data_IF_333276983929
#
_entry.id   IF_333276983929
#
_cell.length_a   1.000
_cell.length_b   1.000
_cell.length_c   1.000
_cell.angle_alpha   90.00
_cell.angle_beta   90.00
_cell.angle_gamma   90.00
#
_symmetry.space_group_name_H-M   'P 1'
#
loop_
_entity.id
_entity.type
_entity.pdbx_description
1 polymer ?
#
# COMPACT_ATOMS: atom_id res chain seq x y z
N UNK A 1 -21.32 17.42 7.49
CA UNK A 1 -20.48 17.41 8.48
C UNK A 1 -19.44 15.92 8.67
N UNK A 2 -19.71 14.73 8.86
CA UNK A 2 -19.30 13.30 8.93
C UNK A 2 -18.33 13.32 7.78
N UNK A 3 -18.58 13.86 6.19
CA UNK A 3 -17.87 13.45 5.46
C UNK A 3 -16.59 14.18 5.20
N UNK A 4 -16.41 15.09 5.95
CA UNK A 4 -15.18 15.88 5.91
C UNK A 4 -14.07 14.90 6.83
N UNK A 5 -14.59 14.69 7.93
CA UNK A 5 -13.73 14.22 8.54
C UNK A 5 -13.12 12.78 8.13
N UNK A 6 -13.78 12.46 7.36
CA UNK A 6 -13.83 11.16 6.35
C UNK A 6 -12.57 11.81 5.20
N UNK A 7 -13.49 12.44 4.55
CA UNK A 7 -11.75 12.97 3.42
C UNK A 7 -10.69 13.09 4.06
N UNK A 8 -10.20 13.82 5.41
CA UNK A 8 -9.29 14.16 5.86
C UNK A 8 -8.54 13.27 6.35
N UNK A 9 -9.66 12.04 6.93
CA UNK A 9 -8.43 10.79 7.00
C UNK A 9 -8.23 10.02 6.16
N UNK A 10 -9.18 9.85 5.16
CA UNK A 10 -8.49 8.92 3.77
C UNK A 10 -7.34 9.49 3.36
N UNK A 11 -7.43 10.74 2.94
CA UNK A 11 -6.48 12.16 2.83
C UNK A 11 -5.07 11.85 3.39
N UNK A 12 -5.30 11.73 4.66
CA UNK A 12 -3.77 12.30 5.44
C UNK A 12 -3.83 10.61 5.40
N UNK A 13 -4.04 9.18 5.07
CA UNK A 13 -4.01 7.91 5.11
C UNK A 13 -2.94 7.94 3.54
N UNK A 14 -4.08 8.17 2.54
CA UNK A 14 -3.43 9.12 0.83
C UNK A 14 -2.37 9.58 1.19
N UNK A 15 -1.55 10.12 1.46
CA UNK A 15 -0.16 11.19 1.92
C UNK A 15 0.32 10.15 2.61
N UNK A 16 0.28 8.93 3.59
CA UNK A 16 1.81 7.94 3.78
C UNK A 16 1.85 6.99 2.84
N UNK A 17 1.21 6.79 1.70
CA UNK A 17 1.46 5.96 0.55
C UNK A 17 2.76 6.50 -0.23
N UNK A 18 2.59 7.61 -0.47
CA UNK A 18 3.89 8.33 -1.53
C UNK A 18 5.05 8.40 -0.74
N UNK A 19 5.10 8.81 0.14
CA UNK A 19 6.32 8.50 1.22
C UNK A 19 6.86 7.16 1.67
N UNK A 20 5.98 6.33 1.73
CA UNK A 20 6.35 4.69 1.66
C UNK A 20 6.47 4.59 0.25
N UNK A 21 6.64 4.71 -0.78
CA UNK A 21 6.86 4.04 -1.98
C UNK A 21 7.94 5.08 -2.31
N UNK A 22 8.54 6.26 -2.10
CA UNK A 22 9.74 7.09 -2.17
C UNK A 22 10.82 5.99 -1.48
N UNK A 23 10.16 5.90 -0.44
CA UNK A 23 11.17 5.38 0.40
C UNK A 23 11.76 3.95 0.33
N UNK A 24 10.77 3.18 -0.20
CA UNK A 24 10.90 2.21 -0.92
C UNK A 24 11.95 2.00 -2.42
N UNK A 25 11.63 2.84 -3.07
CA UNK A 25 12.07 3.09 -4.22
C UNK A 25 13.89 3.48 -4.03
N UNK A 26 13.96 4.23 -2.99
CA UNK A 26 15.54 4.76 -2.99
C UNK A 26 16.22 3.69 -1.92
N UNK A 27 15.63 2.94 -1.24
CA UNK A 27 16.10 2.22 -0.55
C UNK A 27 16.69 0.66 -1.17
N UNK A 28 16.01 0.53 -2.37
CA UNK A 28 16.12 -0.45 -3.21
C UNK A 28 16.68 -1.87 -2.33
N UNK A 29 15.48 -2.04 -1.50
CA UNK A 29 15.90 -3.08 -0.61
C UNK A 29 13.75 -3.38 -0.30
N UNK A 30 14.25 -4.68 -0.09
CA UNK A 30 12.43 -4.95 0.86
C UNK A 30 12.32 -4.99 2.59
N UNK A 31 13.67 -5.02 2.33
CA UNK A 31 14.06 -5.35 4.20
C UNK A 31 13.33 -4.47 4.93
N UNK A 32 12.32 -5.06 5.81
CA UNK A 32 11.89 -4.05 7.04
C UNK A 32 10.36 -3.43 6.34
N UNK A 33 9.63 -3.89 5.29
CA UNK A 33 8.62 -3.94 4.80
C UNK A 33 7.37 -5.16 4.63
N UNK A 34 6.55 -4.93 5.67
CA UNK A 34 5.54 -5.97 5.79
C UNK A 34 4.47 -6.26 4.46
N UNK A 35 4.72 -7.45 4.21
CA UNK A 35 3.35 -7.60 3.02
C UNK A 35 1.82 -7.89 3.61
N UNK A 36 2.15 -8.74 4.74
CA UNK A 36 1.10 -8.84 5.62
C UNK A 36 0.47 -7.54 5.71
N UNK A 37 1.18 -6.33 6.48
CA UNK A 37 0.55 -5.17 6.49
C UNK A 37 -0.31 -4.60 5.06
N UNK A 38 0.32 -4.78 4.07
CA UNK A 38 0.05 -3.99 2.77
C UNK A 38 -1.50 -4.95 2.56
N UNK A 39 -1.31 -5.66 2.60
CA UNK A 39 -2.84 -6.62 2.40
C UNK A 39 -3.76 -6.38 3.28
N UNK A 40 -3.24 -6.34 4.07
CA UNK A 40 -4.52 -6.10 5.25
C UNK A 40 -5.18 -4.82 5.09
N UNK A 41 -4.41 -3.55 4.84
CA UNK A 41 -5.40 -2.74 4.23
C UNK A 41 -5.56 -2.61 3.12
N UNK A 42 -5.12 -3.03 2.06
CA UNK A 42 -5.86 -3.51 0.47
C UNK A 42 -7.02 -4.07 0.84
N UNK A 43 -6.86 -5.04 1.64
CA UNK A 43 -8.03 -5.39 1.99
C UNK A 43 -9.34 -5.12 3.27
N UNK A 44 -8.93 -3.68 3.48
CA UNK A 44 -9.49 -2.76 4.58
C UNK A 44 -9.96 -2.34 3.46
N UNK A 45 -9.44 -1.50 2.58
CA UNK A 45 -10.17 -0.45 1.90
C UNK A 45 -11.04 -1.10 0.40
N UNK A 46 -10.96 -2.24 0.21
CA UNK A 46 -11.58 -3.08 0.00
C UNK A 46 -13.12 -3.27 0.17
N UNK A 47 -13.43 -3.82 1.50
CA UNK A 47 -14.03 -3.57 2.32
C UNK A 47 -14.96 -2.19 2.62
N UNK A 48 -14.10 -0.99 2.95
CA UNK A 48 -15.02 0.39 2.60
C UNK A 48 -15.36 0.72 1.78
N UNK A 49 -14.96 0.51 0.73
CA UNK A 49 -15.57 0.63 -1.05
C UNK A 49 -16.99 -0.44 -0.81
N UNK A 50 -17.14 -1.38 -0.85
CA UNK A 50 -17.98 -2.79 -0.38
C UNK A 50 -18.94 -2.35 0.28
N UNK A 51 -18.63 -1.48 1.92
CA UNK A 51 -19.95 -1.04 2.38
C UNK A 51 -20.30 0.15 2.13
N UNK A 52 -19.65 1.35 1.27
CA UNK A 52 -19.98 2.27 0.92
C UNK A 52 -20.98 1.94 -0.50
N UNK A 53 -20.79 0.88 -1.54
CA UNK A 53 -21.54 0.56 -2.26
C UNK A 53 -22.88 0.10 -1.63
N UNK A 54 -23.15 -0.82 -0.60
CA UNK A 54 -24.21 -1.36 0.13
C UNK A 54 -24.88 -0.35 0.65
N UNK A 55 -24.05 0.71 1.04
CA UNK A 55 -24.86 1.37 1.84
C UNK A 55 -25.79 2.85 0.80
N UNK A 56 -25.54 2.52 -0.05
CA UNK A 56 -25.96 3.77 -0.90
C UNK A 56 -25.94 5.47 -1.64
N UNK A 57 -25.02 5.48 -0.06
CA UNK A 57 -24.38 6.98 0.33
C UNK A 57 -22.76 6.82 -0.55
N UNK A 58 -22.77 7.09 -2.02
CA UNK A 58 -22.18 7.27 -3.29
C UNK A 58 -21.60 8.96 -3.20
N UNK A 59 -20.34 8.95 -1.75
CA UNK A 59 -19.85 10.53 -1.61
C UNK A 59 -18.10 10.54 -2.23
N UNK A 60 -17.86 11.72 -2.61
CA UNK A 60 -16.61 11.89 -3.41
C UNK A 60 -15.37 11.06 -2.48
N UNK A 61 -15.50 10.56 -1.47
CA UNK A 61 -14.69 10.18 -0.67
C UNK A 61 -14.08 8.36 -1.31
N UNK A 62 -15.51 8.19 -2.32
CA UNK A 62 -15.01 6.72 -2.87
C UNK A 62 -13.83 6.93 -3.73
N UNK A 63 -13.43 8.52 -4.05
CA UNK A 63 -12.82 8.34 -5.15
C UNK A 63 -11.39 8.62 -4.91
N UNK A 64 -11.14 9.11 -3.32
CA UNK A 64 -10.00 9.23 -2.33
C UNK A 64 -9.66 7.63 -2.06
N UNK A 65 -10.71 6.79 -1.76
CA UNK A 65 -10.58 5.15 -1.72
C UNK A 65 -9.84 4.40 -2.65
N UNK A 66 -10.68 4.74 -3.89
CA UNK A 66 -9.97 4.08 -5.10
C UNK A 66 -8.86 4.43 -5.69
N UNK A 67 -8.25 5.80 -4.98
CA UNK A 67 -7.08 6.54 -5.51
C UNK A 67 -6.38 5.84 -4.33
N UNK A 68 -6.39 5.65 -3.19
CA UNK A 68 -5.62 4.77 -1.88
C UNK A 68 -5.36 3.35 -2.27
N UNK A 69 -5.98 2.35 -2.61
CA UNK A 69 -5.83 1.10 -3.15
C UNK A 69 -4.93 1.33 -4.29
N UNK A 70 -5.21 1.70 -5.77
CA UNK A 70 -4.22 1.62 -6.66
C UNK A 70 -3.02 2.09 -6.15
N UNK A 71 -2.68 2.94 -5.25
CA UNK A 71 -1.30 3.37 -4.69
C UNK A 71 -0.59 2.26 -3.62
N UNK A 72 -1.62 1.59 -3.07
CA UNK A 72 -1.11 0.48 -1.83
C UNK A 72 -0.54 -0.75 -3.19
N UNK A 73 -1.58 -0.80 -4.18
CA UNK A 73 -1.60 -1.54 -4.95
C UNK A 73 -0.18 -1.56 -6.03
N UNK A 74 0.36 -0.21 -6.13
CA UNK A 74 1.58 0.21 -6.98
C UNK A 74 2.56 -0.03 -5.76
N UNK A 75 2.42 -0.07 -4.87
CA UNK A 75 3.45 -0.14 -3.87
C UNK A 75 3.80 -1.51 -3.24
N UNK A 76 2.52 -2.58 -3.25
CA UNK A 76 2.58 -3.55 -3.13
C UNK A 76 3.19 -4.30 -4.63
N UNK A 77 3.58 -4.07 -5.78
CA UNK A 77 4.01 -4.21 -6.81
C UNK A 77 5.30 -4.12 -6.85
N UNK A 78 6.11 -2.60 -6.47
CA UNK A 78 7.18 -2.29 -5.60
C UNK A 78 7.73 -2.91 -4.88
N UNK A 79 6.92 -3.90 -4.02
CA UNK A 79 7.97 -4.46 -3.09
C UNK A 79 7.90 -5.86 -3.34
N UNK A 80 7.41 -5.84 -4.06
CA UNK A 80 7.78 -7.76 -4.73
C UNK A 80 8.69 -7.87 -5.76
N UNK A 81 8.95 -6.21 -6.74
CA UNK A 81 10.27 -6.02 -7.18
C UNK A 81 11.28 -6.10 -6.31
N UNK A 82 11.22 -5.33 -5.56
CA UNK A 82 12.33 -4.88 -4.13
C UNK A 82 12.86 -6.57 -4.03
N UNK A 83 11.67 -7.24 -3.64
CA UNK A 83 11.84 -8.42 -3.02
C UNK A 83 12.72 -9.64 -2.95
N UNK A 84 12.60 -9.88 -4.76
CA UNK A 84 13.03 -10.41 -5.80
C UNK A 84 14.77 -10.09 -5.90
N UNK A 85 14.82 -9.01 -6.06
CA UNK A 85 16.38 -8.14 -5.59
C UNK A 85 17.40 -8.77 -4.11
N UNK A 86 16.34 -8.27 -3.41
CA UNK A 86 16.48 -9.36 -1.92
C UNK A 86 17.09 -10.56 -1.47
N UNK A 87 16.02 -11.35 -2.40
CA UNK A 87 16.56 -12.88 -2.58
C UNK A 87 17.46 -13.14 -3.37
N UNK A 88 17.83 -12.67 -4.31
CA UNK A 88 18.99 -12.66 -5.23
C UNK A 88 20.31 -12.67 -4.68
N UNK A 89 20.03 -11.37 -3.77
CA UNK A 89 21.19 -10.39 -3.21
C UNK A 89 21.60 -11.75 -2.22
N UNK A 90 20.52 -12.34 -1.36
CA UNK A 90 20.59 -13.38 -0.54
C UNK A 90 21.20 -14.53 -0.56
N UNK A 91 20.93 -14.90 -1.84
CA UNK A 91 22.00 -16.15 -2.40
C UNK A 91 23.12 -16.17 -3.07
N UNK A 92 23.64 -14.94 -3.75
CA UNK A 92 25.06 -14.68 -3.89
C UNK A 92 25.48 -14.76 -2.29
N UNK A 93 24.86 -14.01 -1.34
CA UNK A 93 25.78 -14.64 -0.21
C UNK A 93 26.14 -15.86 -0.02
N UNK A 94 25.02 -16.63 0.35
CA UNK A 94 25.30 -18.18 0.52
C UNK A 94 26.05 -18.88 -0.53
N UNK A 95 25.73 -18.42 -1.54
CA UNK A 95 27.28 -19.18 -2.43
C UNK A 95 28.54 -18.36 -2.74
N UNK A 96 29.06 -17.86 -2.04
CA UNK A 96 29.87 -16.94 -1.50
C UNK A 96 30.14 -17.75 -0.70
N UNK A 97 29.71 -17.88 0.62
CA UNK A 97 29.87 -18.43 2.08
C UNK A 97 30.11 -20.17 1.85
N UNK A 98 29.41 -20.71 0.86
CA UNK A 98 29.96 -21.94 0.96
C UNK A 98 30.86 -22.42 0.13
#
# INVERSE_FOLDING_TARGET
MAEIFEVMMVLSFGFSWPMSIMKSYNARTAKGKSLFFLCLILSGYACGIASKLLGGRINYVIVFYILNFVMVGIDLLLYFRNSKLDLEAGRDLEAVEA
#
